data_IF_470650078686
#
_entry.id   IF_470650078686
#
_cell.length_a   1.000
_cell.length_b   1.000
_cell.length_c   1.000
_cell.angle_alpha   90.00
_cell.angle_beta   90.00
_cell.angle_gamma   90.00
#
_symmetry.space_group_name_H-M   'P 1'
#
loop_
_entity.id
_entity.type
_entity.pdbx_description
1 polymer ?
#
# COMPACT_ATOMS: atom_id res chain seq x y z
N UNK A 1 24.30 -15.82 7.74
CA UNK A 1 22.91 -15.56 8.20
C UNK A 1 22.29 -15.35 7.38
N UNK A 2 20.91 -15.46 8.41
CA UNK A 2 20.16 -15.55 6.81
C UNK A 2 19.54 -14.59 7.23
N UNK A 3 19.09 -13.37 5.97
CA UNK A 3 18.70 -12.66 6.03
C UNK A 3 16.91 -12.72 5.62
N UNK A 4 16.10 -12.11 6.94
CA UNK A 4 14.96 -12.39 7.09
C UNK A 4 14.05 -11.20 6.12
N UNK A 5 13.31 -11.65 4.79
CA UNK A 5 12.91 -10.86 3.95
C UNK A 5 11.47 -10.46 5.12
N UNK A 6 11.16 -9.22 5.17
CA UNK A 6 10.36 -8.29 5.90
C UNK A 6 9.06 -7.31 4.73
N UNK A 7 7.73 -7.69 4.70
CA UNK A 7 6.74 -7.11 4.49
C UNK A 7 6.89 -5.49 5.15
N UNK A 8 7.26 -4.68 4.10
CA UNK A 8 7.37 -2.80 4.41
C UNK A 8 6.38 -2.62 3.62
N UNK A 9 5.66 -1.10 4.53
CA UNK A 9 4.51 -0.37 3.74
C UNK A 9 5.53 1.05 4.23
N UNK A 10 5.99 1.54 3.19
CA UNK A 10 5.78 3.47 3.27
C UNK A 10 5.13 4.28 2.48
N UNK A 11 4.76 4.82 3.74
CA UNK A 11 3.38 5.62 3.70
C UNK A 11 3.39 7.33 3.63
N UNK A 12 2.77 7.75 2.89
CA UNK A 12 3.32 9.68 2.38
C UNK A 12 1.91 9.97 2.96
N UNK A 13 1.40 11.15 3.62
CA UNK A 13 0.15 11.70 3.88
C UNK A 13 0.55 13.09 2.81
N UNK A 14 -0.42 13.56 1.93
CA UNK A 14 -0.17 14.66 1.42
C UNK A 14 -0.17 16.20 2.72
N UNK A 15 -0.71 15.80 3.85
CA UNK A 15 -0.51 16.76 5.17
C UNK A 15 0.14 16.99 5.82
N UNK A 16 1.35 16.13 6.16
CA UNK A 16 2.30 15.36 6.75
C UNK A 16 3.89 15.85 5.84
N UNK A 17 4.15 15.83 4.37
CA UNK A 17 5.14 15.34 3.93
C UNK A 17 5.24 16.85 2.89
N UNK A 18 6.48 17.00 2.76
CA UNK A 18 7.14 18.42 1.51
C UNK A 18 6.42 17.81 0.35
N UNK A 19 6.50 18.60 -0.26
CA UNK A 19 6.12 18.43 -1.88
C UNK A 19 7.40 17.48 -2.69
N UNK A 20 8.73 18.11 -2.07
CA UNK A 20 9.56 16.84 -2.60
C UNK A 20 9.83 15.78 -2.27
N UNK A 21 9.16 15.29 -1.01
CA UNK A 21 8.85 13.90 -0.21
C UNK A 21 8.17 12.98 -1.55
N UNK A 22 7.08 13.71 -1.88
CA UNK A 22 6.11 13.11 -2.78
C UNK A 22 6.89 13.12 -4.21
N UNK A 23 7.21 13.90 -4.16
CA UNK A 23 7.76 13.76 -6.40
C UNK A 23 9.15 12.92 -5.62
N UNK A 24 10.10 12.91 -5.26
CA UNK A 24 10.43 11.21 -4.77
C UNK A 24 10.05 10.24 -4.62
N UNK A 25 9.25 10.15 -4.15
CA UNK A 25 8.61 8.79 -4.10
C UNK A 25 7.93 8.20 -5.17
N UNK A 26 7.13 9.49 -5.98
CA UNK A 26 6.89 8.62 -7.42
C UNK A 26 7.81 8.75 -8.21
N UNK A 27 8.43 9.28 -8.39
CA UNK A 27 10.02 10.01 -9.34
C UNK A 27 10.81 8.28 -9.18
N UNK A 28 11.30 8.16 -7.97
CA UNK A 28 12.46 7.18 -7.49
C UNK A 28 11.38 5.50 -7.91
N UNK A 29 10.70 5.51 -7.67
CA UNK A 29 9.85 4.19 -7.03
C UNK A 29 9.03 3.76 -8.27
N UNK A 30 8.73 4.68 -9.20
CA UNK A 30 7.61 4.03 -10.51
C UNK A 30 7.77 3.06 -11.42
N UNK A 31 9.31 2.53 -11.28
CA UNK A 31 9.57 1.46 -12.24
C UNK A 31 10.22 0.23 -11.37
N UNK A 32 10.32 0.69 -9.69
CA UNK A 32 11.49 -0.63 -9.82
C UNK A 32 10.32 -2.06 -9.45
N UNK A 33 11.43 -3.19 -9.89
CA UNK A 33 10.31 -4.48 -9.82
C UNK A 33 9.97 -4.69 -8.28
N UNK A 34 8.82 -5.65 -8.08
CA UNK A 34 8.81 -6.03 -6.67
C UNK A 34 8.09 -5.16 -5.77
N UNK A 35 7.30 -4.69 -6.11
CA UNK A 35 7.09 -3.10 -5.31
C UNK A 35 5.64 -2.84 -5.70
N UNK A 36 4.61 -2.68 -5.26
CA UNK A 36 3.10 -1.84 -5.42
C UNK A 36 3.35 -0.58 -4.75
N UNK A 37 2.86 0.12 -5.97
CA UNK A 37 2.86 1.92 -5.40
C UNK A 37 1.29 2.18 -5.44
N UNK A 38 1.21 2.50 -4.21
CA UNK A 38 -0.33 2.99 -4.65
C UNK A 38 -0.59 4.87 -4.13
N UNK A 39 -0.65 5.18 -5.35
CA UNK A 39 -1.02 6.41 -5.60
C UNK A 39 -2.08 7.01 -5.34
N UNK A 40 -2.81 8.10 -4.65
CA UNK A 40 -4.04 8.33 -4.73
C UNK A 40 -3.92 10.22 -4.39
N UNK A 41 -5.13 10.88 -4.66
CA UNK A 41 -5.10 12.22 -4.42
C UNK A 41 -4.31 12.70 -3.00
N UNK A 42 -4.53 12.14 -1.64
CA UNK A 42 -4.16 12.15 -0.14
C UNK A 42 -2.80 11.79 0.10
N UNK A 43 -2.17 10.57 -0.47
CA UNK A 43 -1.14 9.85 -0.31
C UNK A 43 -0.18 8.97 -1.34
N UNK A 44 0.47 8.51 -0.74
CA UNK A 44 1.50 7.40 -1.50
C UNK A 44 1.87 6.65 -0.69
N UNK A 45 1.17 5.28 -1.10
CA UNK A 45 1.83 4.65 -0.25
C UNK A 45 3.21 3.16 -1.12
N UNK A 46 3.56 2.82 -0.39
CA UNK A 46 4.56 1.60 -1.53
C UNK A 46 4.42 0.13 -0.48
N UNK A 47 4.54 -0.40 -1.14
CA UNK A 47 4.67 -1.87 -0.66
C UNK A 47 6.08 -2.68 -1.30
N UNK A 48 6.33 -3.40 -0.37
CA UNK A 48 7.44 -3.86 -0.83
C UNK A 48 8.08 -5.11 0.09
N UNK A 49 9.21 -5.98 -0.46
CA UNK A 49 9.81 -6.67 0.51
C UNK A 49 11.31 -6.66 0.40
N UNK A 50 11.38 -6.24 2.04
CA UNK A 50 12.85 -5.69 1.68
C UNK A 50 13.90 -6.78 2.98
N UNK A 51 14.82 -7.06 2.82
CA UNK A 51 15.88 -7.72 3.52
C UNK A 51 16.46 -6.97 4.52
N UNK A 52 16.20 -5.62 4.70
CA UNK A 52 16.62 -4.53 5.58
C UNK A 52 15.53 -3.55 5.51
N UNK A 53 14.80 -2.94 6.83
CA UNK A 53 14.01 -1.84 6.96
C UNK A 53 15.08 -0.67 7.54
N UNK A 54 14.60 0.12 6.39
CA UNK A 54 15.15 1.33 6.21
C UNK A 54 14.02 2.27 6.73
N UNK A 55 14.08 3.17 7.65
CA UNK A 55 13.55 4.28 8.28
C UNK A 55 13.77 5.70 7.95
N UNK A 56 13.13 6.61 7.07
CA UNK A 56 13.38 7.98 6.97
C UNK A 56 12.42 8.99 7.17
N UNK A 57 12.75 10.01 8.08
CA UNK A 57 11.78 10.48 9.39
C UNK A 57 10.53 11.68 7.84
N UNK A 58 10.78 11.24 6.77
CA UNK A 58 9.92 11.93 6.16
C UNK A 58 8.10 11.10 5.51
N UNK A 59 8.61 10.47 5.99
CA UNK A 59 7.32 8.88 5.76
C UNK A 59 7.38 8.08 6.88
N UNK A 60 6.12 7.56 7.20
CA UNK A 60 5.74 6.73 8.28
C UNK A 60 6.19 4.83 7.59
N UNK A 61 7.24 4.67 8.07
CA UNK A 61 7.59 3.32 7.66
C UNK A 61 6.56 1.81 8.95
N UNK A 62 5.72 1.28 8.12
CA UNK A 62 4.73 0.23 9.11
C UNK A 62 5.82 -1.18 8.59
N UNK A 63 5.84 -2.21 9.47
CA UNK A 63 6.47 -3.58 9.27
C UNK A 63 5.56 -4.31 9.91
N UNK A 64 5.57 -5.87 9.10
CA UNK A 64 4.68 -7.22 8.58
C UNK A 64 3.63 -7.01 9.10
N UNK A 65 3.23 -7.31 10.64
CA UNK A 65 2.13 -7.24 10.80
C UNK A 65 1.26 -5.64 10.57
N UNK A 66 1.75 -4.67 10.72
CA UNK A 66 1.17 -3.44 10.88
C UNK A 66 1.14 -3.06 9.40
N UNK A 67 2.06 -3.46 8.35
CA UNK A 67 1.67 -3.24 6.84
C UNK A 67 1.04 -3.78 6.32
N UNK A 68 0.52 -5.39 6.72
CA UNK A 68 -1.03 -5.80 6.72
C UNK A 68 -1.87 -5.53 7.05
N UNK A 69 -2.62 -5.15 8.38
CA UNK A 69 -2.99 -4.42 8.81
C UNK A 69 -3.82 -3.35 8.41
N UNK A 70 -2.82 -2.05 7.69
CA UNK A 70 -2.41 -1.19 6.81
C UNK A 70 -3.20 -1.31 5.70
N UNK A 71 -2.90 -2.36 4.72
CA UNK A 71 -3.63 -2.29 3.31
C UNK A 71 -5.07 -3.25 3.46
N UNK A 72 -5.22 -3.72 4.75
CA UNK A 72 -6.80 -3.96 4.85
C UNK A 72 -7.70 -3.17 5.09
N UNK A 73 -7.56 -2.51 6.22
CA UNK A 73 -7.68 -0.93 6.32
C UNK A 73 -7.94 -0.15 5.53
N UNK A 74 -7.01 0.12 4.31
CA UNK A 74 -6.86 0.58 3.03
C UNK A 74 -8.11 -0.02 1.68
N UNK A 75 -7.89 -0.86 1.57
CA UNK A 75 -9.00 -2.17 0.87
C UNK A 75 -9.96 -1.89 1.69
N UNK A 76 -10.41 -2.07 2.65
CA UNK A 76 -12.43 -1.92 3.33
C UNK A 76 -12.32 -0.28 3.22
N UNK A 77 -11.73 1.11 2.64
CA UNK A 77 -11.83 2.11 2.64
C UNK A 77 -12.46 3.01 3.97
N UNK A 78 -11.57 2.47 5.03
CA UNK A 78 -11.38 2.63 6.73
C UNK A 78 -10.88 3.87 6.35
N UNK A 79 -9.76 4.03 5.60
CA UNK A 79 -8.47 4.94 5.61
C UNK A 79 -8.73 5.92 4.53
N UNK A 80 -10.42 6.30 4.17
CA UNK A 80 -10.33 7.07 3.40
C UNK A 80 -10.97 8.71 3.79
N UNK A 81 -10.53 9.88 3.27
CA UNK A 81 -11.19 11.02 3.63
C UNK A 81 -12.84 10.72 3.18
N UNK A 82 -13.28 10.11 2.54
CA UNK A 82 -14.58 9.93 2.48
C UNK A 82 -15.02 8.69 2.69
N UNK A 83 -15.14 7.84 4.06
CA UNK A 83 -15.50 6.74 4.61
C UNK A 83 -16.28 5.40 3.43
N UNK A 84 -15.99 4.82 2.94
CA UNK A 84 -17.09 3.92 2.00
C UNK A 84 -16.82 4.31 0.64
N UNK A 85 -16.06 4.99 0.00
CA UNK A 85 -15.82 5.68 -1.69
C UNK A 85 -15.25 4.86 -2.39
N UNK A 86 -15.86 4.17 -3.29
CA UNK A 86 -15.93 2.92 -4.00
C UNK A 86 -14.61 3.25 -4.97
N UNK A 87 -13.77 3.99 -5.06
CA UNK A 87 -12.76 4.09 -5.78
C UNK A 87 -11.40 3.47 -5.05
N UNK A 88 -11.34 3.56 -4.09
CA UNK A 88 -10.24 2.96 -3.04
C UNK A 88 -9.95 2.01 -3.78
N UNK A 89 -11.00 0.76 -3.57
CA UNK A 89 -10.66 -0.57 -3.79
C UNK A 89 -9.96 -0.84 -5.16
N UNK A 90 -10.25 0.17 -6.09
CA UNK A 90 -10.41 0.09 -7.99
C UNK A 90 -8.93 0.36 -7.43
N UNK A 91 -8.25 1.56 -7.16
CA UNK A 91 -7.09 2.05 -7.23
C UNK A 91 -6.01 0.92 -6.42
N UNK A 92 -6.34 0.15 -5.45
CA UNK A 92 -5.93 -0.68 -4.98
C UNK A 92 -5.70 -1.80 -5.93
N UNK A 93 -6.75 -2.44 -6.74
CA UNK A 93 -6.82 -3.39 -7.05
C UNK A 93 -6.02 -3.28 -8.64
N UNK A 94 -5.91 -1.53 -9.18
CA UNK A 94 -4.99 -1.12 -10.35
C UNK A 94 -3.52 -1.45 -9.73
N UNK A 95 -3.18 -0.73 -8.73
CA UNK A 95 -2.27 -0.92 -8.02
C UNK A 95 -1.49 -2.00 -8.25
N UNK A 96 -2.10 -3.05 -7.64
CA UNK A 96 -1.85 -4.59 -7.40
C UNK A 96 -1.15 -4.88 -9.21
N UNK A 97 -2.48 -4.98 -9.42
CA UNK A 97 -2.22 -5.42 -11.53
C UNK A 97 -1.17 -4.61 -12.16
N UNK A 98 -0.60 -3.83 -11.91
CA UNK A 98 0.45 -2.81 -12.55
C UNK A 98 1.73 -3.59 -11.94
N UNK A 99 2.15 -3.98 -11.02
CA UNK A 99 3.25 -4.75 -10.34
C UNK A 99 2.89 -6.28 -10.75
N UNK A 100 2.06 -6.87 -11.52
CA UNK A 100 1.88 -8.60 -11.19
C UNK A 100 2.37 -8.68 -12.43
N UNK A 101 3.36 -9.58 -11.76
CA UNK A 101 4.78 -10.16 -12.27
C UNK A 101 5.67 -10.67 -11.67
N UNK A 102 6.02 -9.52 -11.42
CA UNK A 102 7.57 -9.26 -10.62
C UNK A 102 7.32 -9.40 -8.56
N UNK A 103 6.47 -9.49 -8.02
CA UNK A 103 6.14 -9.40 -6.97
C UNK A 103 6.48 -10.57 -6.00
N UNK A 104 7.02 -10.63 -4.94
CA UNK A 104 7.43 -11.08 -3.98
C UNK A 104 5.78 -11.90 -3.65
N UNK A 105 6.14 -13.58 -3.83
CA UNK A 105 4.75 -14.10 -3.57
C UNK A 105 4.05 -14.14 -2.48
N UNK A 106 4.50 -13.57 -1.04
CA UNK A 106 3.86 -13.06 0.20
C UNK A 106 2.98 -11.76 -0.09
N UNK A 107 4.21 -11.00 -0.98
CA UNK A 107 3.19 -9.88 -1.16
C UNK A 107 1.95 -9.76 -2.08
N UNK A 108 1.95 -11.11 -3.28
CA UNK A 108 1.13 -10.98 -3.66
C UNK A 108 -0.14 -11.71 -3.37
N UNK A 109 -0.05 -12.58 -2.02
CA UNK A 109 -1.45 -13.13 -1.70
C UNK A 109 -1.80 -12.10 -0.95
N UNK A 110 -1.23 -11.22 -0.08
CA UNK A 110 -1.30 -9.95 0.63
C UNK A 110 -2.29 -8.90 -0.25
N UNK A 111 -2.29 -9.20 -1.30
CA UNK A 111 -2.70 -7.95 -2.22
C UNK A 111 -4.13 -8.71 -2.23
N UNK A 112 -4.02 -10.27 -2.58
CA UNK A 112 -5.21 -10.75 -3.41
C UNK A 112 -6.42 -10.49 -2.21
N UNK A 113 -5.60 -11.27 -0.48
CA UNK A 113 -6.57 -11.10 0.26
C UNK A 113 -7.15 -10.29 0.68
N UNK A 114 -6.31 -8.85 0.78
CA UNK A 114 -6.66 -7.80 1.23
C UNK A 114 -8.00 -7.14 0.31
N UNK A 115 -7.77 -6.97 -1.18
CA UNK A 115 -8.92 -7.24 -2.26
C UNK A 115 -10.12 -8.01 -1.82
N UNK A 116 -10.14 -9.09 -1.80
CA UNK A 116 -10.95 -10.14 -1.31
C UNK A 116 -11.70 -9.89 -0.37
N UNK A 117 -11.32 -9.63 0.99
CA UNK A 117 -11.67 -8.68 2.32
C UNK A 117 -12.94 -7.72 1.81
N UNK A 118 -11.62 -6.85 1.20
CA UNK A 118 -12.11 -5.18 0.55
C UNK A 118 -13.71 -5.56 -0.04
N UNK A 119 -13.68 -6.30 -0.67
CA UNK A 119 -15.04 -6.61 -1.72
C UNK A 119 -15.78 -7.04 -0.44
N UNK A 120 -15.99 -7.92 0.38
CA UNK A 120 -17.10 -8.47 1.30
C UNK A 120 -17.24 -7.48 1.90
N UNK A 121 -15.98 -6.96 2.99
CA UNK A 121 -17.09 -6.04 3.79
C UNK A 121 -17.58 -4.72 2.99
N UNK A 122 -17.70 -4.34 1.83
CA UNK A 122 -18.46 -3.62 1.17
C UNK A 122 -20.26 -4.21 1.10
N UNK A 123 -20.02 -5.33 0.21
CA UNK A 123 -21.01 -6.25 0.08
C UNK A 123 -22.21 -6.12 1.74
N UNK A 124 -21.25 -6.80 2.77
CA UNK A 124 -21.77 -7.15 3.75
C UNK A 124 -22.78 -5.03 4.46
N UNK A 125 -21.29 -4.21 4.50
CA UNK A 125 -21.85 -2.92 4.98
C UNK A 125 -22.32 -1.83 4.54
N UNK A 126 -23.23 -2.16 2.89
CA UNK A 126 -23.94 -1.74 2.43
C UNK A 126 -22.92 0.14 2.13
N UNK A 127 -21.79 -0.19 2.26
CA UNK A 127 -20.88 1.02 1.57
C UNK A 127 -20.52 1.09 0.15
N UNK A 128 -21.10 1.12 -0.51
CA UNK A 128 -21.97 1.16 -1.83
C UNK A 128 -22.77 2.08 -2.07
#
# INVERSE_FOLDING_TARGET
MSLETQLVARVVHQRDAALDTRERLLGTLGNAPGRVVLATCHRVEVYETVDQVESDSDMRTLVAHEAAAHLFRVAAGLDSAIAGEPQILRQVRAAYEAAAGDLHPMLARLFERALHVGREIRRETRLG
#
